data_IF_340274064687
#
_entry.id   IF_340274064687
#
_cell.length_a   1.000
_cell.length_b   1.000
_cell.length_c   1.000
_cell.angle_alpha   90.00
_cell.angle_beta   90.00
_cell.angle_gamma   90.00
#
_symmetry.space_group_name_H-M   'P 1'
#
loop_
_entity.id
_entity.type
_entity.pdbx_description
1 polymer ?
#
# COMPACT_ATOMS: atom_id res chain seq x y z
N UNK A 1 13.63 34.86 -37.02
CA UNK A 1 14.11 33.70 -35.69
C UNK A 1 13.22 32.51 -36.08
N UNK A 2 14.45 31.61 -36.52
CA UNK A 2 13.51 30.10 -36.69
C UNK A 2 13.99 29.41 -35.16
N UNK A 3 13.10 29.35 -34.22
CA UNK A 3 13.00 28.13 -33.47
C UNK A 3 12.82 26.77 -33.83
N UNK A 4 13.94 25.87 -34.31
CA UNK A 4 13.34 24.77 -34.65
C UNK A 4 12.94 24.16 -33.61
N UNK A 5 12.06 24.04 -33.54
CA UNK A 5 11.33 22.64 -32.43
C UNK A 5 12.20 21.57 -32.47
N UNK A 6 13.28 21.61 -31.66
CA UNK A 6 13.70 19.67 -31.52
C UNK A 6 12.58 18.65 -31.25
N UNK A 7 12.23 18.07 -32.03
CA UNK A 7 11.60 16.94 -32.16
C UNK A 7 12.78 15.83 -31.24
N UNK A 8 11.97 15.29 -29.68
CA UNK A 8 12.73 14.41 -29.38
C UNK A 8 12.96 13.14 -30.15
N UNK A 9 14.52 12.38 -30.29
CA UNK A 9 15.18 11.48 -30.94
C UNK A 9 13.92 9.72 -30.65
N UNK A 10 13.63 9.66 -31.41
CA UNK A 10 13.45 8.16 -30.93
C UNK A 10 14.11 7.35 -29.79
N UNK A 11 15.32 7.56 -29.67
CA UNK A 11 15.96 7.01 -28.68
C UNK A 11 15.92 8.04 -27.26
N UNK A 12 15.32 9.32 -27.11
CA UNK A 12 15.08 9.89 -25.75
C UNK A 12 13.33 9.71 -25.77
N UNK A 13 12.83 9.33 -26.46
CA UNK A 13 11.23 8.72 -26.31
C UNK A 13 11.52 7.55 -25.80
N UNK A 14 12.49 6.71 -26.01
CA UNK A 14 12.40 5.22 -25.40
C UNK A 14 12.91 5.35 -24.24
N UNK A 15 13.82 6.12 -24.20
CA UNK A 15 14.84 5.61 -22.98
C UNK A 15 13.25 6.59 -21.92
N UNK A 16 12.88 7.29 -21.72
CA UNK A 16 11.42 8.22 -21.39
C UNK A 16 10.46 6.76 -20.81
N UNK A 17 10.29 6.63 -21.76
CA UNK A 17 9.28 5.35 -21.15
C UNK A 17 10.03 4.53 -20.78
N UNK A 18 11.02 3.49 -20.60
CA UNK A 18 12.07 2.77 -19.94
C UNK A 18 11.67 3.13 -18.50
N UNK A 19 12.46 4.73 -18.13
CA UNK A 19 12.58 5.16 -17.05
C UNK A 19 11.37 5.01 -16.45
N UNK A 20 9.84 6.00 -16.65
CA UNK A 20 8.26 5.95 -16.23
C UNK A 20 8.09 4.24 -15.89
N UNK A 21 8.56 3.21 -16.65
CA UNK A 21 8.19 1.91 -16.15
C UNK A 21 8.53 1.62 -15.60
N UNK A 22 10.37 2.12 -15.19
CA UNK A 22 11.02 1.70 -13.79
C UNK A 22 10.40 2.69 -12.46
N UNK A 23 9.88 4.09 -12.40
CA UNK A 23 9.44 4.45 -11.65
C UNK A 23 8.16 4.34 -11.13
N UNK A 24 7.03 3.97 -12.09
CA UNK A 24 5.45 3.89 -11.68
C UNK A 24 5.19 2.21 -12.58
N UNK A 25 4.68 1.75 -11.58
CA UNK A 25 4.07 0.18 -11.93
C UNK A 25 2.84 0.16 -11.50
N UNK A 26 1.76 0.61 -12.56
CA UNK A 26 0.28 -0.20 -12.76
C UNK A 26 0.24 -1.16 -12.46
N UNK A 27 -0.86 -1.52 -11.16
CA UNK A 27 -1.11 -2.64 -10.46
C UNK A 27 -2.78 -2.69 -10.68
N UNK A 28 -3.66 -3.68 -10.65
CA UNK A 28 -4.90 -3.65 -10.98
C UNK A 28 -5.39 -4.22 -9.99
N UNK A 29 -6.24 -3.99 -8.63
CA UNK A 29 -6.82 -4.35 -7.45
C UNK A 29 -7.50 -5.33 -7.89
N UNK A 30 -7.25 -6.37 -7.05
CA UNK A 30 -8.02 -8.04 -7.03
C UNK A 30 -8.98 -7.83 -5.58
N UNK A 31 -10.36 -8.06 -5.60
CA UNK A 31 -10.73 -8.09 -4.19
C UNK A 31 -11.54 -6.87 -3.61
N UNK A 32 -11.97 -7.11 -2.36
CA UNK A 32 -13.04 -6.18 -1.70
C UNK A 32 -12.02 -5.96 -0.25
N UNK A 33 -10.66 -6.27 -0.36
CA UNK A 33 -10.64 -5.91 0.87
C UNK A 33 -9.87 -4.73 1.56
N UNK A 34 -10.11 -3.32 0.01
CA UNK A 34 -9.83 -2.42 0.55
C UNK A 34 -11.39 -1.23 0.42
N UNK A 35 -12.10 -2.21 0.41
CA UNK A 35 -13.59 -1.39 0.15
C UNK A 35 -13.72 -0.70 1.33
N UNK A 36 -14.39 1.15 1.72
CA UNK A 36 -14.99 1.26 0.70
C UNK A 36 -13.85 2.38 -0.75
N UNK A 37 -12.39 2.03 -0.38
CA UNK A 37 -11.47 2.94 -0.80
C UNK A 37 -10.92 2.29 -2.19
N UNK A 38 -11.22 1.13 -2.15
CA UNK A 38 -10.33 0.98 -3.41
C UNK A 38 -12.06 -0.22 -3.72
N UNK A 39 -11.82 -0.01 -5.71
CA UNK A 39 -13.00 -1.22 -5.76
C UNK A 39 -12.19 -2.52 -6.49
N UNK A 40 -12.84 -3.46 -6.78
CA UNK A 40 -12.43 -4.34 -7.69
C UNK A 40 -12.09 -3.70 -8.97
N UNK A 41 -10.90 -4.44 -9.92
CA UNK A 41 -10.56 -3.41 -11.37
C UNK A 41 -10.25 -2.38 -10.94
N UNK A 42 -10.21 -1.60 -10.46
CA UNK A 42 -9.38 -0.52 -10.27
C UNK A 42 -8.01 -0.02 -10.30
N UNK A 43 -7.46 0.76 -10.78
CA UNK A 43 -6.15 0.63 -11.31
C UNK A 43 -5.11 1.79 -10.55
N UNK A 44 -4.05 1.43 -9.72
CA UNK A 44 -2.87 2.15 -9.06
C UNK A 44 -2.29 1.95 -9.71
N UNK A 45 -1.36 3.47 -9.42
CA UNK A 45 -0.53 3.81 -9.68
C UNK A 45 0.87 3.75 -9.05
N UNK A 46 1.11 3.00 -8.21
CA UNK A 46 2.37 2.30 -7.63
C UNK A 46 3.96 2.87 -7.86
N UNK A 47 4.67 2.98 -7.12
CA UNK A 47 6.16 3.63 -7.02
C UNK A 47 6.70 2.75 -6.17
N UNK A 48 7.70 1.92 -6.42
CA UNK A 48 8.45 1.52 -5.86
C UNK A 48 9.95 2.54 -5.45
N UNK A 49 10.15 3.40 -6.28
CA UNK A 49 11.02 4.53 -6.41
C UNK A 49 10.45 5.91 -4.87
N UNK A 50 9.05 6.71 -4.76
CA UNK A 50 9.00 6.81 -3.49
C UNK A 50 8.90 6.20 -2.61
N UNK A 51 8.73 4.73 -2.24
CA UNK A 51 9.31 3.89 -0.91
C UNK A 51 10.56 4.13 -0.52
N UNK A 52 11.23 4.12 -1.45
CA UNK A 52 12.45 4.57 -1.48
C UNK A 52 13.22 5.81 -0.88
N UNK A 53 12.54 7.19 -1.50
CA UNK A 53 12.87 8.38 -1.29
C UNK A 53 12.22 8.82 -0.15
N UNK A 54 10.84 8.50 0.13
CA UNK A 54 10.62 8.69 1.41
C UNK A 54 9.90 6.99 1.90
N UNK A 55 10.02 7.65 3.39
CA UNK A 55 9.83 6.71 4.33
C UNK A 55 8.19 6.71 4.63
N UNK A 56 7.83 5.47 4.03
CA UNK A 56 6.23 5.22 4.02
C UNK A 56 5.57 5.84 5.73
N UNK A 57 4.42 6.48 5.40
CA UNK A 57 3.31 7.54 6.35
C UNK A 57 2.32 6.83 6.92
N UNK A 58 2.04 6.90 8.13
CA UNK A 58 0.55 6.29 8.37
C UNK A 58 -0.38 7.10 7.45
N UNK A 59 -1.71 6.10 6.84
CA UNK A 59 -2.96 6.56 6.26
C UNK A 59 -2.16 6.27 4.63
N UNK A 60 -0.84 6.14 4.09
CA UNK A 60 -0.31 5.70 2.97
C UNK A 60 -1.09 4.38 2.38
N UNK A 61 -1.52 4.22 1.30
CA UNK A 61 -1.64 2.61 0.78
C UNK A 61 -0.33 2.17 -0.08
N UNK A 62 -0.27 1.16 0.07
CA UNK A 62 0.61 0.42 0.13
C UNK A 62 0.55 -1.27 -0.36
N UNK A 63 1.54 -1.35 -1.59
CA UNK A 63 1.55 -2.85 -2.05
C UNK A 63 2.57 -3.54 -1.29
N UNK A 64 2.22 -4.95 -0.54
CA UNK A 64 2.86 -5.93 0.17
C UNK A 64 3.26 -7.42 -0.44
N UNK A 65 4.34 -7.49 -0.17
CA UNK A 65 4.68 -8.62 -0.63
C UNK A 65 5.46 -9.81 0.54
N UNK A 66 4.53 -10.94 0.95
CA UNK A 66 4.97 -11.75 2.15
C UNK A 66 6.60 -12.67 1.91
N UNK A 67 6.08 -12.80 0.61
CA UNK A 67 7.47 -14.05 0.21
C UNK A 67 8.81 -12.60 0.17
N UNK A 68 9.87 -13.72 0.44
CA UNK A 68 11.49 -13.20 0.15
C UNK A 68 11.85 -12.98 -1.21
N UNK A 69 10.73 -12.82 -2.17
CA UNK A 69 11.12 -12.84 -3.54
C UNK A 69 11.15 -11.66 -4.31
N UNK A 70 12.86 -11.25 -4.28
CA UNK A 70 13.19 -9.66 -4.52
C UNK A 70 12.00 -8.78 -5.78
N UNK A 71 11.27 -9.87 -6.79
CA UNK A 71 10.52 -9.92 -8.03
C UNK A 71 9.35 -9.75 -7.29
N UNK A 72 8.79 -10.21 -6.21
CA UNK A 72 7.27 -9.46 -6.06
C UNK A 72 6.98 -8.66 -6.42
N UNK A 73 5.80 -8.40 -7.34
CA UNK A 73 5.23 -6.94 -7.63
C UNK A 73 5.33 -6.79 -9.49
N UNK A 74 6.60 -7.67 -9.50
CA UNK A 74 6.49 -7.50 -11.01
C UNK A 74 5.41 -8.70 -11.75
N UNK A 75 4.65 -8.34 -12.91
CA UNK A 75 3.62 -9.30 -13.79
C UNK A 75 3.95 -10.96 -14.10
N UNK A 76 6.01 -10.72 -13.90
CA UNK A 76 6.18 -12.60 -14.10
C UNK A 76 6.53 -12.92 -13.20
N UNK A 77 6.24 -12.69 -11.55
CA UNK A 77 6.77 -13.06 -10.37
C UNK A 77 6.07 -14.62 -10.20
N UNK A 78 4.85 -14.16 -10.09
CA UNK A 78 3.79 -15.19 -10.04
C UNK A 78 3.26 -15.07 -8.41
N UNK A 79 3.79 -14.11 -7.61
CA UNK A 79 3.73 -13.59 -6.26
C UNK A 79 2.74 -13.09 -5.98
N UNK A 80 1.52 -13.86 -5.30
CA UNK A 80 0.72 -12.98 -4.73
C UNK A 80 1.07 -11.38 -3.90
N UNK A 81 0.26 -10.22 -4.42
CA UNK A 81 1.09 -8.78 -4.14
C UNK A 81 -0.37 -8.62 -3.45
N UNK A 82 -0.71 -7.81 -2.32
CA UNK A 82 -1.07 -7.20 -1.47
C UNK A 82 -1.45 -5.89 -1.20
N UNK A 83 -2.56 -5.12 -1.53
CA UNK A 83 -3.32 -3.72 -1.53
C UNK A 83 -3.68 -3.60 -0.43
N UNK A 84 -2.78 -2.55 0.73
CA UNK A 84 -3.42 -2.15 2.27
C UNK A 84 -2.83 -0.70 2.57
N UNK A 85 -3.15 -0.53 3.30
CA UNK A 85 -3.04 0.77 4.25
C UNK A 85 -2.28 0.63 5.28
N UNK A 86 -1.02 1.60 5.47
CA UNK A 86 -0.59 1.57 6.63
C UNK A 86 -1.03 2.13 7.43
N UNK A 87 -1.23 1.26 8.64
CA UNK A 87 -1.94 1.86 10.29
C UNK A 87 -0.48 2.41 11.23
N UNK A 88 0.11 1.19 11.38
CA UNK A 88 0.98 1.95 12.22
C UNK A 88 2.85 2.20 11.74
N UNK A 89 2.91 2.81 12.10
CA UNK A 89 5.15 2.74 11.60
C UNK A 89 5.54 1.91 13.21
N UNK A 90 7.02 2.25 12.56
CA UNK A 90 8.09 1.85 13.61
C UNK A 90 7.70 3.04 14.83
N UNK A 91 8.15 2.46 15.68
CA UNK A 91 7.96 2.98 17.20
C UNK A 91 6.27 3.32 17.50
N UNK A 92 5.69 2.81 17.19
CA UNK A 92 4.00 2.73 17.42
C UNK A 92 3.99 1.13 17.98
N UNK A 93 2.91 1.68 19.36
CA UNK A 93 2.14 0.78 19.48
C UNK A 93 0.71 0.37 19.10
N UNK A 94 0.62 -0.90 18.38
CA UNK A 94 -0.35 -1.16 17.75
C UNK A 94 -1.53 -2.03 18.55
N UNK A 95 -2.63 -1.57 19.44
CA UNK A 95 -3.80 -2.71 19.67
C UNK A 95 -4.57 -3.01 18.93
N UNK A 96 -5.10 -3.95 18.48
CA UNK A 96 -5.97 -4.02 17.56
C UNK A 96 -6.69 -5.56 18.02
N UNK A 97 -7.88 -5.44 17.34
CA UNK A 97 -8.86 -6.85 17.52
C UNK A 97 -9.11 -7.19 16.28
N UNK A 98 -10.53 -7.70 16.06
CA UNK A 98 -10.90 -8.47 15.06
C UNK A 98 -11.53 -7.07 14.19
N UNK A 99 -11.68 -5.79 14.24
CA UNK A 99 -12.26 -4.79 13.38
C UNK A 99 -11.59 -3.31 13.89
N UNK A 100 -11.66 -2.88 14.93
CA UNK A 100 -10.82 -1.92 15.53
C UNK A 100 -9.31 -1.86 15.71
N UNK A 101 -8.83 -1.03 15.47
CA UNK A 101 -7.58 -0.43 15.75
C UNK A 101 -7.16 1.00 16.43
N UNK A 102 -6.04 0.62 17.03
CA UNK A 102 -5.94 1.74 17.87
C UNK A 102 -4.15 1.80 18.54
N UNK A 103 -4.19 3.21 17.24
CA UNK A 103 -2.31 2.94 18.13
C UNK A 103 -2.02 4.20 19.00
N UNK A 104 -0.88 3.72 19.76
CA UNK A 104 -0.80 4.87 20.21
C UNK A 104 0.97 5.02 19.75
N UNK A 105 1.20 6.44 19.04
CA UNK A 105 2.43 6.45 18.58
C UNK A 105 3.61 6.99 19.40
N UNK A 106 4.80 6.89 18.71
CA UNK A 106 5.87 7.16 19.64
C UNK A 106 5.94 8.05 20.66
N UNK A 107 5.34 9.26 20.55
CA UNK A 107 4.98 10.49 21.16
C UNK A 107 3.75 10.04 22.52
N UNK A 108 3.19 8.99 22.21
CA UNK A 108 2.25 8.89 22.96
C UNK A 108 0.69 9.33 22.65
N UNK A 109 1.08 9.49 21.76
CA UNK A 109 -1.25 10.49 21.16
C UNK A 109 -1.44 9.52 20.67
N UNK A 110 -2.52 9.39 21.39
CA UNK A 110 -3.68 8.02 20.70
C UNK A 110 -3.92 8.47 19.58
N UNK A 111 -4.19 7.69 18.67
CA UNK A 111 -5.15 7.78 17.57
C UNK A 111 -5.73 6.39 17.16
N UNK A 112 -6.66 6.82 17.09
CA UNK A 112 -8.04 5.52 16.38
C UNK A 112 -7.64 5.10 14.87
N UNK A 113 -7.51 4.54 14.88
CA UNK A 113 -7.62 4.35 13.36
C UNK A 113 -9.19 3.99 12.73
N UNK A 114 -9.55 5.28 12.37
CA UNK A 114 -11.20 5.55 11.67
C UNK A 114 -11.39 5.54 10.32
N UNK A 115 -10.48 4.44 9.44
CA UNK A 115 -10.65 4.46 8.38
C UNK A 115 -12.00 3.46 8.17
N UNK A 116 -12.94 3.94 7.08
CA UNK A 116 -14.42 3.70 6.50
C UNK A 116 -14.44 1.95 6.83
N UNK A 117 -14.73 1.24 7.67
CA UNK A 117 -15.18 0.06 7.68
C UNK A 117 -16.36 -0.03 7.66
N UNK A 118 -16.79 -1.23 6.21
CA UNK A 118 -17.70 -1.81 6.02
C UNK A 118 -18.51 -2.71 8.04
N UNK A 119 -19.30 -2.94 8.28
CA UNK A 119 -20.37 -3.01 9.70
C UNK A 119 -19.04 -4.59 9.74
N UNK A 120 -18.98 -3.99 11.07
CA UNK A 120 -17.54 -5.06 11.64
C UNK A 120 -17.75 -5.16 13.20
N UNK A 121 -18.13 -6.13 13.81
CA UNK A 121 -17.66 -5.96 15.16
C UNK A 121 -16.71 -6.65 15.80
N UNK A 122 -15.90 -6.36 16.51
CA UNK A 122 -14.81 -7.35 17.42
C UNK A 122 -15.26 -8.32 18.38
N UNK A 123 -14.77 -9.42 17.75
CA UNK A 123 -15.42 -11.26 18.60
C UNK A 123 -14.39 -11.60 19.30
N UNK A 124 -13.21 -11.10 19.22
CA UNK A 124 -11.99 -12.03 19.88
C UNK A 124 -11.50 -10.05 21.16
N UNK A 125 -10.36 -10.93 21.96
CA UNK A 125 -9.64 -9.71 22.47
C UNK A 125 -8.52 -9.36 22.06
N UNK A 126 -7.96 -7.79 22.34
CA UNK A 126 -7.25 -7.14 22.38
C UNK A 126 -6.16 -7.62 21.94
N UNK A 127 -5.34 -7.94 20.95
CA UNK A 127 -3.89 -7.81 20.72
C UNK A 127 -3.24 -6.61 21.01
N UNK A 128 -2.17 -6.61 21.52
CA UNK A 128 -1.13 -5.27 21.46
C UNK A 128 0.25 -6.39 20.84
N UNK A 129 1.00 -4.69 20.21
CA UNK A 129 2.20 -5.24 19.48
C UNK A 129 2.59 -3.68 19.71
N UNK A 130 3.96 -3.99 19.42
CA UNK A 130 5.33 -2.65 19.91
C UNK A 130 6.14 -2.84 18.62
N UNK A 131 5.41 -2.05 17.55
CA UNK A 131 6.26 -1.97 16.12
C UNK A 131 8.01 -1.71 16.54
N UNK A 132 8.88 -2.95 16.16
CA UNK A 132 10.29 -2.70 15.96
C UNK A 132 10.66 -1.61 14.97
N UNK A 133 11.96 -0.86 14.84
CA UNK A 133 12.62 -0.51 13.77
C UNK A 133 12.14 -0.89 12.33
N UNK A 134 11.78 -0.50 11.34
CA UNK A 134 11.64 -0.74 10.04
C UNK A 134 10.65 -2.06 9.78
N UNK A 135 9.69 -1.93 10.99
CA UNK A 135 8.40 -2.43 10.87
C UNK A 135 6.96 -1.95 11.12
N UNK A 136 6.20 -2.51 10.32
CA UNK A 136 5.19 -1.50 9.73
C UNK A 136 4.16 -2.40 9.96
N UNK A 137 2.82 -2.05 10.36
CA UNK A 137 1.33 -2.12 10.67
C UNK A 137 0.47 -2.17 9.34
N UNK A 138 0.12 -3.21 8.78
CA UNK A 138 -0.90 -2.81 7.37
C UNK A 138 -2.04 -3.60 7.90
N UNK A 139 -3.25 -2.93 6.99
CA UNK A 139 -4.90 -3.16 7.39
C UNK A 139 -4.91 -2.89 6.12
N UNK A 140 -6.47 -3.74 5.87
CA UNK A 140 -7.39 -3.54 5.26
C UNK A 140 -8.41 -2.30 5.37
N UNK A 141 -9.10 -1.91 4.52
CA UNK A 141 -9.99 -0.58 4.82
C UNK A 141 -11.77 -1.47 4.95
N UNK A 142 -11.61 -2.60 4.30
CA UNK A 142 -12.96 -3.72 4.83
C UNK A 142 -12.30 -4.78 5.84
N UNK A 143 -12.45 -4.69 7.34
CA UNK A 143 -11.68 -4.85 8.48
C UNK A 143 -12.05 -5.89 8.02
N UNK A 144 -13.89 -6.36 8.17
CA UNK A 144 -14.15 -7.54 8.32
C UNK A 144 -13.70 -8.85 6.93
N UNK A 145 -12.80 -8.29 6.27
CA UNK A 145 -12.80 -9.40 4.69
C UNK A 145 -11.52 -8.91 4.34
N UNK A 146 -10.50 -8.36 5.08
CA UNK A 146 -9.20 -8.66 4.94
C UNK A 146 -7.64 -9.62 5.63
N UNK A 147 -6.61 -10.08 4.98
CA UNK A 147 -5.92 -10.68 5.29
C UNK A 147 -4.52 -9.62 5.37
N UNK A 148 -4.61 -9.54 6.37
CA UNK A 148 -3.70 -8.45 6.66
C UNK A 148 -2.67 -8.21 8.41
N UNK A 149 -2.20 -7.43 8.81
CA UNK A 149 -1.27 -7.58 9.43
C UNK A 149 -1.76 -7.86 11.09
N UNK A 150 -2.87 -7.75 11.27
CA UNK A 150 -4.17 -8.83 12.42
C UNK A 150 -3.94 -10.16 11.73
N UNK A 151 -3.70 -10.84 11.09
CA UNK A 151 -3.61 -12.27 10.42
C UNK A 151 -2.04 -12.44 10.71
N UNK A 152 -1.27 -11.90 9.97
CA UNK A 152 -0.10 -12.67 9.59
C UNK A 152 1.22 -11.81 10.32
N UNK A 153 0.84 -10.66 11.16
CA UNK A 153 2.29 -10.21 11.91
C UNK A 153 2.14 -8.59 11.01
N UNK A 154 3.36 -7.92 11.48
CA UNK A 154 4.11 -6.89 10.92
C UNK A 154 4.69 -7.18 9.78
N UNK A 155 4.70 -6.26 9.01
CA UNK A 155 5.39 -6.62 7.62
C UNK A 155 6.76 -5.46 7.88
N UNK A 156 7.68 -5.95 7.22
CA UNK A 156 9.12 -5.61 7.27
C UNK A 156 9.03 -4.47 6.36
N UNK A 157 10.21 -3.28 6.18
CA UNK A 157 10.36 -2.39 4.99
C UNK A 157 10.57 -3.13 4.00
N UNK A 158 11.38 -4.31 3.49
CA UNK A 158 11.38 -5.21 2.37
C UNK A 158 10.49 -5.28 1.82
N UNK A 159 9.62 -5.41 2.58
CA UNK A 159 7.78 -6.36 2.65
C UNK A 159 7.33 -5.73 1.48
N UNK A 160 7.10 -4.88 2.04
CA UNK A 160 6.54 -3.02 1.61
C UNK A 160 7.36 -2.96 0.50
N UNK A 161 6.33 -3.57 -0.63
CA UNK A 161 6.46 -3.32 -2.98
C UNK A 161 7.23 -1.88 -2.81
N UNK A 162 6.06 -1.04 -2.86
CA UNK A 162 5.45 0.41 -3.53
C UNK A 162 4.67 1.13 -2.55
N UNK A 163 4.63 2.44 -2.70
CA UNK A 163 3.42 3.41 -2.06
C UNK A 163 2.63 3.50 -3.04
N UNK A 164 1.49 3.91 -3.00
CA UNK A 164 0.56 3.63 -4.26
C UNK A 164 0.37 5.51 -4.23
N UNK A 165 0.39 6.12 -5.50
CA UNK A 165 0.50 7.37 -5.71
C UNK A 165 -0.95 7.97 -6.07
N UNK A 166 -1.30 7.22 -7.19
CA UNK A 166 -2.81 7.58 -7.89
C UNK A 166 -3.50 6.37 -8.10
N UNK A 167 -4.44 6.35 -7.75
CA UNK A 167 -5.68 5.62 -8.13
C UNK A 167 -6.75 6.16 -9.12
N UNK A 168 -6.75 5.17 -10.30
CA UNK A 168 -7.91 5.60 -11.52
C UNK A 168 -9.08 4.62 -11.41
N UNK A 169 -9.96 4.92 -11.41
CA UNK A 169 -11.32 4.38 -11.10
C UNK A 169 -12.26 4.11 -12.60
N UNK A 170 -12.13 2.55 -13.38
CA UNK A 170 -12.57 2.86 -14.26
C UNK A 170 -13.77 2.24 -13.94
N UNK A 171 -14.68 3.40 -14.14
CA UNK A 171 -16.34 3.65 -14.26
C UNK A 171 -16.51 2.83 -15.35
N UNK A 172 -16.83 1.36 -15.11
CA UNK A 172 -17.93 0.70 -16.60
C UNK A 172 -19.42 1.06 -16.52
N UNK A 173 -19.65 2.00 -16.85
CA UNK A 173 -20.99 2.43 -16.99
C UNK A 173 -21.43 1.09 -18.24
N UNK A 174 -22.19 -0.01 -17.59
CA UNK A 174 -22.88 -0.54 -19.06
C UNK A 174 -23.85 0.11 -19.84
#
# INVERSE_FOLDING_TARGET
MNTKSLAPSALTVVAFIFCMVLVMRPTVVSGASMMPTLHDKDVLIASPLAKRLFQPTRGDIVTVCLSANPLCGFVFSGDTQYVKRLVGVPGDVVRYGTCNIFVTTRTGQKVKDTEPTMVCQDRDEFKQIVLRERMYFVAGDNRGNSLDSRIFGPVSKSQINATVLAQIRLTWTP
#
